data_IF_221099706213
#
_entry.id   IF_221099706213
#
_cell.length_a   1.000
_cell.length_b   1.000
_cell.length_c   1.000
_cell.angle_alpha   90.00
_cell.angle_beta   90.00
_cell.angle_gamma   90.00
#
_symmetry.space_group_name_H-M   'P 1'
#
loop_
_entity.id
_entity.type
_entity.pdbx_description
1 polymer ?
#
# COMPACT_ATOMS: atom_id res chain seq x y z
N UNK A 1 3.58 5.16 -18.39
CA UNK A 1 3.60 5.14 -16.66
C UNK A 1 4.69 5.17 -16.16
N UNK A 2 5.23 4.84 -14.99
CA UNK A 2 6.22 4.19 -14.41
C UNK A 2 5.85 3.44 -13.21
N UNK A 3 6.84 2.48 -12.78
CA UNK A 3 7.13 1.35 -11.99
C UNK A 3 6.48 1.72 -9.72
N UNK A 4 7.06 3.39 -10.22
CA UNK A 4 6.44 4.48 -8.92
C UNK A 4 4.71 5.09 -9.27
N UNK A 5 4.09 4.81 -10.18
CA UNK A 5 3.06 5.45 -10.67
C UNK A 5 1.79 4.35 -9.71
N UNK A 6 1.15 5.33 -8.57
CA UNK A 6 0.51 4.98 -8.05
C UNK A 6 -1.29 4.20 -8.73
N UNK A 7 -1.75 5.27 -9.31
CA UNK A 7 -3.17 4.42 -10.18
C UNK A 7 -2.37 3.91 -11.43
N UNK A 8 -1.44 3.85 -12.24
CA UNK A 8 -0.86 3.06 -13.10
C UNK A 8 -0.28 2.15 -12.79
N UNK A 9 0.24 1.66 -11.60
CA UNK A 9 0.86 -0.03 -11.30
C UNK A 9 0.84 0.00 -9.37
N UNK A 10 1.20 0.47 -9.24
CA UNK A 10 0.61 0.01 -7.07
C UNK A 10 0.10 -0.19 -6.50
N UNK A 11 -1.52 0.22 -7.37
CA UNK A 11 -2.66 -0.03 -7.02
C UNK A 11 -3.63 -1.34 -7.55
N UNK A 12 -2.96 -1.58 -8.38
CA UNK A 12 -3.01 -2.98 -9.70
C UNK A 12 -1.92 -4.20 -8.66
N UNK A 13 -0.89 -3.47 -8.46
CA UNK A 13 0.27 -4.50 -7.77
C UNK A 13 -0.70 -4.95 -6.41
N UNK A 14 -1.19 -3.90 -5.32
CA UNK A 14 -1.56 -4.33 -4.40
C UNK A 14 -2.61 -5.68 -4.55
N UNK A 15 -3.53 -5.84 -5.65
CA UNK A 15 -4.80 -6.53 -6.21
C UNK A 15 -3.82 -8.08 -6.56
N UNK A 16 -3.01 -7.91 -6.90
CA UNK A 16 -2.16 -9.01 -7.21
C UNK A 16 -1.49 -9.77 -6.33
N UNK A 17 -1.01 -8.88 -5.49
CA UNK A 17 -0.11 -9.66 -4.18
C UNK A 17 -1.13 -9.86 -3.38
N UNK A 18 -2.22 -9.77 -3.17
CA UNK A 18 -3.70 -9.79 -2.44
C UNK A 18 -3.83 -11.37 -2.51
N UNK A 19 -3.86 -11.47 -3.98
CA UNK A 19 -3.89 -13.18 -4.23
C UNK A 19 -2.82 -13.68 -4.45
N UNK A 20 -1.46 -13.65 -4.37
CA UNK A 20 -0.73 -14.07 -4.00
C UNK A 20 0.02 -14.25 -5.72
N UNK A 21 0.02 -13.12 -6.15
CA UNK A 21 0.75 -12.92 -7.72
C UNK A 21 1.83 -12.04 -7.47
N UNK A 22 3.14 -12.12 -7.65
CA UNK A 22 3.91 -11.71 -7.69
C UNK A 22 4.57 -11.45 -8.95
N UNK A 23 4.87 -9.53 -9.30
CA UNK A 23 5.94 -9.09 -10.58
C UNK A 23 7.03 -10.63 -11.53
N UNK A 24 7.40 -11.32 -10.58
CA UNK A 24 8.43 -12.14 -11.06
C UNK A 24 7.45 -13.34 -11.74
N UNK A 25 6.59 -13.72 -11.40
CA UNK A 25 5.30 -14.61 -12.09
C UNK A 25 5.04 -14.46 -13.38
N UNK A 26 4.92 -13.24 -13.92
CA UNK A 26 4.79 -12.22 -15.41
C UNK A 26 5.96 -12.74 -15.98
N UNK A 27 5.88 -13.21 -17.58
CA UNK A 27 7.01 -13.38 -18.24
C UNK A 27 7.52 -11.81 -18.71
N UNK A 28 7.05 -10.82 -18.92
CA UNK A 28 7.22 -9.58 -18.76
C UNK A 28 7.09 -8.57 -18.49
N UNK A 29 7.07 -7.14 -17.75
CA UNK A 29 6.31 -6.10 -17.48
C UNK A 29 7.33 -4.98 -18.00
N UNK A 30 6.59 -4.63 -18.55
CA UNK A 30 7.13 -3.11 -19.78
C UNK A 30 6.00 -1.77 -18.99
N UNK A 31 6.28 -0.51 -18.73
CA UNK A 31 6.12 0.63 -18.85
C UNK A 31 6.05 1.64 -19.70
N UNK A 32 4.98 1.16 -20.47
CA UNK A 32 4.77 1.99 -21.80
C UNK A 32 4.07 4.09 -21.88
N UNK A 33 4.64 4.05 -20.54
CA UNK A 33 4.99 5.54 -20.30
C UNK A 33 3.35 6.69 -19.96
N UNK A 34 2.18 6.35 -20.93
CA UNK A 34 0.95 6.74 -20.69
C UNK A 34 -0.51 5.63 -20.86
N UNK A 35 -1.21 5.48 -20.51
CA UNK A 35 -2.51 5.46 -20.31
C UNK A 35 -2.73 4.71 -21.37
N UNK A 36 -2.78 5.80 -22.70
CA UNK A 36 -3.14 5.09 -23.92
C UNK A 36 -1.93 4.06 -24.68
N UNK A 37 -0.82 4.43 -24.53
CA UNK A 37 -0.03 3.64 -24.96
C UNK A 37 0.13 2.25 -23.94
N UNK A 38 -0.57 1.74 -23.25
CA UNK A 38 -0.70 0.36 -22.72
C UNK A 38 -1.92 0.08 -23.24
N UNK A 39 -3.04 0.45 -23.53
CA UNK A 39 -4.67 0.17 -24.29
C UNK A 39 -3.73 -0.21 -25.82
N UNK A 40 -3.40 0.76 -26.46
CA UNK A 40 -2.83 0.57 -28.04
C UNK A 40 -1.68 -0.95 -28.21
N UNK A 41 -0.61 -0.87 -27.16
CA UNK A 41 -0.22 -2.21 -26.68
C UNK A 41 -0.54 -3.41 -26.79
N UNK A 42 -1.72 -3.43 -25.66
CA UNK A 42 -2.75 -4.79 -25.73
C UNK A 42 -3.29 -4.72 -27.14
N UNK A 43 -4.21 -3.57 -27.81
CA UNK A 43 -4.85 -3.75 -29.15
C UNK A 43 -3.94 -4.36 -30.00
N UNK A 44 -2.48 -3.97 -30.05
CA UNK A 44 -1.86 -4.55 -31.07
C UNK A 44 -1.02 -5.76 -30.92
N UNK A 45 -1.28 -6.38 -29.50
CA UNK A 45 -0.86 -7.92 -29.42
C UNK A 45 0.56 -7.85 -28.49
N UNK A 46 1.03 -6.71 -28.45
CA UNK A 46 2.51 -6.14 -27.71
C UNK A 46 2.20 -6.63 -26.47
N UNK A 47 0.93 -7.07 -25.60
CA UNK A 47 1.42 -7.27 -24.18
C UNK A 47 -0.30 -8.06 -24.19
N UNK A 48 -0.78 -8.79 -22.97
CA UNK A 48 -1.49 -9.74 -23.37
C UNK A 48 -2.41 -8.91 -22.14
N UNK A 49 -2.29 -7.98 -21.26
CA UNK A 49 -3.22 -7.37 -20.24
C UNK A 49 -2.07 -6.30 -20.21
N UNK A 50 -3.08 -5.00 -19.72
CA UNK A 50 -2.82 -4.21 -19.41
C UNK A 50 -3.79 -3.44 -18.39
N UNK A 51 -2.61 -2.62 -17.56
CA UNK A 51 -3.13 -1.70 -16.53
C UNK A 51 -3.46 -0.40 -16.91
N UNK A 52 -4.57 0.10 -16.61
CA UNK A 52 -5.04 1.60 -16.92
C UNK A 52 -5.76 2.68 -15.88
N UNK A 53 -5.53 3.35 -15.91
CA UNK A 53 -6.61 4.20 -15.17
C UNK A 53 -7.96 4.06 -15.49
N UNK A 54 -9.16 4.18 -14.86
CA UNK A 54 -10.48 3.55 -14.99
C UNK A 54 -11.33 4.83 -15.35
N UNK A 55 -12.01 4.50 -16.73
CA UNK A 55 -12.40 5.79 -17.62
C UNK A 55 -11.63 5.74 -18.97
N UNK A 56 -10.53 5.54 -18.85
CA UNK A 56 -9.28 5.15 -19.89
C UNK A 56 -9.56 4.76 -21.24
N UNK A 57 -10.35 3.50 -21.23
CA UNK A 57 -10.70 2.58 -22.02
C UNK A 57 -12.07 3.50 -22.56
N UNK A 58 -12.92 3.70 -22.19
CA UNK A 58 -14.09 4.01 -22.20
C UNK A 58 -14.12 5.67 -22.98
N UNK A 59 -13.06 6.45 -22.59
CA UNK A 59 -12.67 7.84 -23.15
C UNK A 59 -11.99 7.50 -24.75
N UNK A 60 -11.11 6.54 -24.48
CA UNK A 60 -10.98 6.20 -26.29
C UNK A 60 -11.57 5.90 -26.89
N UNK A 61 -12.57 5.03 -26.68
CA UNK A 61 -13.82 4.42 -27.23
C UNK A 61 -15.09 5.44 -28.07
N UNK A 62 -15.46 6.72 -26.95
CA UNK A 62 -15.58 7.73 -27.28
C UNK A 62 -15.31 8.62 -28.24
N UNK A 63 -14.15 8.35 -28.34
CA UNK A 63 -13.40 9.41 -29.32
C UNK A 63 -12.94 8.35 -30.84
N UNK A 64 -13.51 7.15 -30.84
CA UNK A 64 -13.54 6.54 -32.13
C UNK A 64 -11.95 6.33 -32.14
N UNK A 65 -10.68 6.41 -31.31
CA UNK A 65 -10.09 5.57 -31.22
C UNK A 65 -9.64 4.28 -30.85
N UNK A 66 -10.67 3.19 -30.69
CA UNK A 66 -10.39 1.61 -30.40
C UNK A 66 -11.94 1.41 -30.41
N UNK A 67 -12.50 0.16 -30.63
CA UNK A 67 -13.70 0.04 -30.04
C UNK A 67 -13.66 -1.23 -29.02
N UNK A 68 -14.43 -0.65 -27.68
CA UNK A 68 -14.72 -1.31 -25.78
C UNK A 68 -14.24 -2.85 -26.43
N UNK A 69 -15.75 -3.35 -27.29
CA UNK A 69 -15.82 -4.65 -27.10
C UNK A 69 -15.28 -5.94 -27.66
N UNK A 70 -13.71 -4.79 -28.47
CA UNK A 70 -12.46 -5.98 -28.34
C UNK A 70 -11.54 -6.36 -27.49
N UNK A 71 -12.34 -5.74 -25.78
CA UNK A 71 -11.21 -5.47 -24.57
C UNK A 71 -12.09 -6.50 -23.79
N UNK A 72 -11.75 -7.06 -22.45
CA UNK A 72 -11.91 -7.49 -21.62
C UNK A 72 -11.59 -7.00 -20.36
N UNK A 73 -12.37 -6.20 -19.53
CA UNK A 73 -12.11 -5.93 -18.02
C UNK A 73 -11.77 -7.30 -17.12
N UNK A 74 -10.70 -7.14 -16.70
CA UNK A 74 -10.33 -8.81 -16.00
C UNK A 74 -10.98 -7.96 -14.28
N UNK A 75 -11.30 -9.17 -13.32
CA UNK A 75 -12.19 -8.80 -12.51
C UNK A 75 -13.39 -7.70 -12.41
N UNK A 76 -14.00 -7.74 -13.50
CA UNK A 76 -15.11 -6.71 -13.84
C UNK A 76 -15.61 -6.19 -12.48
N UNK A 77 -15.94 -4.62 -12.01
CA UNK A 77 -16.85 -4.23 -10.90
C UNK A 77 -17.57 -3.34 -11.47
N UNK A 78 -18.64 -3.08 -11.77
CA UNK A 78 -19.73 -2.27 -12.60
C UNK A 78 -19.50 -0.48 -11.74
N UNK A 79 -19.68 0.47 -12.54
CA UNK A 79 -20.18 1.30 -12.19
C UNK A 79 -21.05 1.88 -11.43
N UNK A 80 -20.80 2.41 -10.40
CA UNK A 80 -21.78 2.89 -9.46
C UNK A 80 -21.82 4.31 -9.60
N UNK A 81 -23.40 4.93 -8.62
CA UNK A 81 -23.65 6.53 -8.67
C UNK A 81 -22.66 7.35 -8.21
N UNK A 82 -21.66 6.75 -7.29
CA UNK A 82 -20.41 7.73 -6.75
C UNK A 82 -19.27 7.37 -7.17
N UNK A 83 -19.41 5.77 -8.21
CA UNK A 83 -17.89 6.12 -9.13
C UNK A 83 -18.32 5.75 -10.59
N UNK A 84 -18.30 6.43 -11.32
CA UNK A 84 -19.54 6.03 -12.92
C UNK A 84 -18.81 5.46 -13.32
N UNK A 85 -17.22 5.02 -13.26
CA UNK A 85 -16.37 3.68 -14.39
C UNK A 85 -16.51 2.37 -13.85
N UNK A 86 -16.06 2.25 -14.96
CA UNK A 86 -16.00 -0.05 -14.43
C UNK A 86 -14.50 0.20 -14.24
N UNK A 87 -14.38 -0.41 -13.12
CA UNK A 87 -13.12 -0.74 -12.80
C UNK A 87 -12.73 -2.22 -12.52
N UNK A 88 -11.67 -2.63 -12.04
CA UNK A 88 -10.65 -3.97 -11.76
C UNK A 88 -10.50 -4.13 -9.66
N UNK A 89 -9.95 -2.84 -9.32
CA UNK A 89 -9.45 -3.07 -8.07
C UNK A 89 -10.45 -2.10 -7.14
N UNK A 90 -10.06 -2.00 -6.09
CA UNK A 90 -10.66 -1.03 -4.76
C UNK A 90 -10.34 0.26 -5.47
N UNK A 91 -11.25 1.50 -5.36
CA UNK A 91 -11.53 2.36 -5.49
C UNK A 91 -10.27 3.74 -4.44
N UNK A 92 -9.33 4.42 -5.42
CA UNK A 92 -8.74 5.35 -4.28
C UNK A 92 -9.18 6.75 -4.27
N UNK A 93 -8.94 7.71 -3.52
CA UNK A 93 -9.09 8.77 -3.70
C UNK A 93 -8.29 9.12 -4.56
N UNK A 94 -8.52 10.46 -5.11
CA UNK A 94 -8.00 11.16 -6.55
C UNK A 94 -6.66 12.06 -5.56
N UNK A 95 -6.24 12.92 -6.99
CA UNK A 95 -5.34 13.73 -6.68
C UNK A 95 -5.59 14.74 -5.41
N UNK A 96 -4.71 14.87 -4.22
CA UNK A 96 -5.03 16.20 -3.49
C UNK A 96 -4.14 17.28 -3.85
N UNK A 97 -4.81 18.73 -4.29
CA UNK A 97 -4.29 19.95 -4.12
C UNK A 97 -4.02 19.67 -2.56
N UNK A 98 -2.24 20.65 -2.63
CA UNK A 98 -2.47 20.91 -1.13
C UNK A 98 -1.74 22.25 -1.16
N UNK A 99 -1.87 23.05 -0.32
CA UNK A 99 -1.03 24.53 -0.15
C UNK A 99 0.38 24.35 0.71
N UNK A 100 1.52 25.25 0.17
CA UNK A 100 2.65 24.93 0.55
C UNK A 100 2.81 25.89 2.16
N UNK A 101 3.42 25.53 2.55
CA UNK A 101 3.59 26.29 4.16
C UNK A 101 3.65 27.64 4.21
N UNK A 102 4.33 28.58 3.20
CA UNK A 102 4.34 29.92 3.12
C UNK A 102 2.87 30.15 2.25
N UNK A 103 2.10 29.46 2.16
CA UNK A 103 0.65 30.37 1.54
C UNK A 103 -0.16 30.76 2.77
N UNK A 104 -0.78 31.43 2.65
CA UNK A 104 -1.60 32.13 3.80
C UNK A 104 -3.03 31.30 4.02
N UNK A 105 -3.89 31.19 5.33
CA UNK A 105 -4.87 30.84 5.44
C UNK A 105 -5.45 31.13 4.47
N UNK A 106 -6.38 32.83 4.07
CA UNK A 106 -6.57 33.71 3.85
C UNK A 106 -6.94 32.72 2.10
N UNK A 107 -5.66 33.08 1.31
CA UNK A 107 -5.62 32.65 0.38
C UNK A 107 -5.95 31.24 -0.23
N UNK A 108 -5.51 30.12 1.01
CA UNK A 108 -5.86 28.80 0.56
C UNK A 108 -7.49 28.90 0.47
N UNK A 109 -8.09 29.56 1.33
CA UNK A 109 -9.42 29.00 1.56
C UNK A 109 -10.37 29.52 0.54
N UNK A 110 -9.64 31.01 -0.49
CA UNK A 110 -10.22 31.47 -1.39
C UNK A 110 -9.93 30.66 -2.72
N UNK A 111 -9.03 29.82 -2.75
CA UNK A 111 -8.88 29.19 -3.86
C UNK A 111 -9.46 27.50 -4.07
N UNK A 112 -9.60 27.17 -2.60
CA UNK A 112 -10.43 25.74 -2.37
C UNK A 112 -12.34 26.18 -2.27
N UNK A 113 -12.67 27.72 -2.14
CA UNK A 113 -14.48 28.08 -2.34
C UNK A 113 -14.03 27.96 -3.91
N UNK A 114 -13.14 28.60 -4.57
CA UNK A 114 -13.36 28.81 -6.13
C UNK A 114 -13.20 27.47 -6.79
N UNK A 115 -12.00 27.15 -6.25
CA UNK A 115 -12.32 25.33 -6.83
C UNK A 115 -13.61 24.45 -6.73
N UNK A 116 -14.33 24.26 -5.58
CA UNK A 116 -15.17 23.88 -5.39
C UNK A 116 -16.49 24.29 -5.87
N UNK A 117 -16.59 25.88 -6.21
CA UNK A 117 -17.72 26.23 -7.05
C UNK A 117 -17.66 25.78 -7.98
N UNK A 118 -16.44 25.81 -9.13
CA UNK A 118 -16.47 25.11 -10.50
C UNK A 118 -17.79 24.35 -10.53
N UNK A 119 -18.47 24.66 -12.10
CA UNK A 119 -19.48 24.26 -12.56
C UNK A 119 -19.15 23.01 -13.13
N UNK A 120 -19.68 21.58 -12.84
CA UNK A 120 -19.09 20.09 -13.47
C UNK A 120 -19.51 20.36 -14.71
N UNK A 121 -20.02 20.92 -15.52
CA UNK A 121 -20.06 20.55 -16.97
C UNK A 121 -18.54 21.65 -17.58
N UNK A 122 -18.23 22.33 -16.53
CA UNK A 122 -16.86 23.22 -17.20
C UNK A 122 -15.71 22.07 -17.53
N UNK A 123 -15.89 21.00 -16.56
CA UNK A 123 -14.82 20.31 -16.87
C UNK A 123 -14.82 19.08 -17.62
N UNK A 124 -16.55 18.72 -17.71
CA UNK A 124 -17.07 17.88 -18.47
C UNK A 124 -16.99 18.16 -20.18
N UNK A 125 -16.89 19.01 -20.30
CA UNK A 125 -16.52 19.56 -21.66
C UNK A 125 -15.23 19.27 -22.50
N UNK A 126 -14.55 19.74 -21.60
CA UNK A 126 -12.88 19.71 -21.82
C UNK A 126 -12.55 18.63 -21.51
N UNK A 127 -13.13 17.79 -20.91
CA UNK A 127 -11.70 16.03 -20.45
C UNK A 127 -12.76 14.99 -20.73
N UNK A 128 -14.16 14.90 -20.75
CA UNK A 128 -14.73 14.30 -21.40
C UNK A 128 -14.78 13.18 -19.88
N UNK A 129 -14.47 13.58 -18.96
CA UNK A 129 -14.27 13.05 -17.50
C UNK A 129 -14.83 13.88 -16.41
N UNK A 130 -15.86 13.53 -15.28
CA UNK A 130 -16.80 14.63 -14.45
C UNK A 130 -15.76 14.60 -13.35
N UNK A 131 -14.76 15.24 -14.15
CA UNK A 131 -13.86 15.79 -12.52
C UNK A 131 -14.59 16.48 -11.93
N UNK A 132 -14.29 16.87 -10.46
CA UNK A 132 -15.13 17.52 -9.83
C UNK A 132 -13.83 17.73 -8.75
N UNK A 133 -14.04 18.97 -7.97
CA UNK A 133 -13.40 19.26 -6.65
C UNK A 133 -14.29 19.16 -5.42
N UNK A 134 -13.69 18.49 -4.43
CA UNK A 134 -15.01 17.87 -3.07
C UNK A 134 -14.01 18.42 -2.01
N UNK A 135 -14.47 18.50 -1.02
CA UNK A 135 -13.82 18.15 0.37
C UNK A 135 -12.63 16.99 0.20
N UNK A 136 -11.68 16.72 0.61
CA UNK A 136 -10.59 16.05 1.23
C UNK A 136 -11.25 14.62 1.45
N UNK A 137 -11.14 14.18 0.77
CA UNK A 137 -11.49 12.41 1.44
C UNK A 137 -10.21 11.44 2.21
N UNK A 138 -10.32 10.61 2.80
CA UNK A 138 -9.03 10.13 3.87
C UNK A 138 -8.47 9.23 2.38
N UNK A 139 -6.93 9.41 2.73
CA UNK A 139 -5.97 8.90 2.21
C UNK A 139 -5.54 7.65 2.77
N UNK A 140 -6.55 7.08 3.71
CA UNK A 140 -5.60 5.87 4.84
C UNK A 140 -5.65 4.23 3.80
N UNK A 141 -6.76 4.46 3.05
CA UNK A 141 -6.21 3.40 1.88
C UNK A 141 -5.42 3.62 1.30
N UNK A 142 -4.69 4.93 0.50
CA UNK A 142 -3.76 5.12 0.04
C UNK A 142 -2.10 4.30 0.91
N UNK A 143 -2.20 4.81 2.03
CA UNK A 143 -1.61 4.68 2.94
C UNK A 143 -1.35 3.36 3.01
N UNK A 144 -2.33 2.54 3.46
CA UNK A 144 -2.24 0.84 3.84
C UNK A 144 -1.90 0.72 2.60
N UNK A 145 -2.41 0.22 1.81
CA UNK A 145 -1.71 0.04 0.41
C UNK A 145 0.01 0.06 0.17
N UNK A 146 1.02 1.47 0.52
CA UNK A 146 1.78 1.30 0.27
C UNK A 146 2.69 0.48 1.26
N UNK A 147 2.56 0.75 2.62
CA UNK A 147 2.62 -0.10 3.69
C UNK A 147 2.86 -1.22 3.27
N UNK A 148 1.36 -2.21 2.76
CA UNK A 148 1.84 -3.55 2.34
C UNK A 148 2.43 -4.13 1.35
N UNK A 149 2.91 -2.63 0.41
CA UNK A 149 3.53 -2.93 -0.83
C UNK A 149 5.40 -2.65 -0.12
N UNK A 150 5.17 -1.75 0.79
CA UNK A 150 6.63 -1.95 1.48
C UNK A 150 7.11 -0.81 0.38
N UNK A 151 6.64 0.05 -0.35
CA UNK A 151 7.22 1.20 -0.78
C UNK A 151 7.36 2.31 -0.40
N UNK A 152 8.10 3.62 -1.23
CA UNK A 152 8.38 4.93 -0.62
C UNK A 152 7.10 5.31 -0.70
N UNK A 153 6.72 6.00 0.63
CA UNK A 153 7.55 6.47 2.08
C UNK A 153 7.33 5.61 2.92
N UNK A 154 7.07 4.40 2.74
CA UNK A 154 6.82 3.42 3.94
C UNK A 154 7.93 1.95 3.34
N UNK A 155 9.02 2.34 2.76
CA UNK A 155 9.50 0.92 2.56
C UNK A 155 10.77 1.37 3.92
N UNK A 156 10.91 0.14 4.40
CA UNK A 156 11.18 -0.26 5.33
C UNK A 156 10.46 0.04 7.00
N UNK A 157 9.37 0.47 6.86
CA UNK A 157 8.34 0.80 7.61
C UNK A 157 8.74 -0.32 8.93
N UNK A 158 8.56 -0.80 8.22
CA UNK A 158 8.92 -2.22 9.20
C UNK A 158 9.92 -2.40 10.31
N UNK A 159 10.91 -2.25 9.98
CA UNK A 159 12.23 -2.01 9.84
C UNK A 159 12.41 -0.77 11.29
N UNK A 160 11.76 0.25 10.56
CA UNK A 160 11.64 1.64 11.26
C UNK A 160 10.82 1.06 12.94
N UNK A 161 9.76 0.50 12.99
CA UNK A 161 8.66 0.16 13.47
C UNK A 161 10.21 -0.29 15.09
N UNK A 162 10.38 -1.37 14.72
CA UNK A 162 11.36 -2.88 15.29
C UNK A 162 12.23 -1.96 15.88
N UNK A 163 13.06 -0.55 15.30
CA UNK A 163 14.53 0.09 15.89
C UNK A 163 13.60 0.51 16.75
N UNK A 164 12.35 1.30 16.47
CA UNK A 164 11.67 2.42 17.63
C UNK A 164 11.39 1.86 18.82
N UNK A 165 10.86 0.43 18.77
CA UNK A 165 10.39 -0.33 20.14
C UNK A 165 11.31 -1.06 20.42
N UNK A 166 12.86 -1.21 20.03
CA UNK A 166 13.93 -1.91 20.50
C UNK A 166 14.42 -0.34 21.04
N UNK A 167 14.76 1.00 20.82
CA UNK A 167 15.04 1.58 21.67
C UNK A 167 14.33 2.33 22.72
N UNK A 168 12.85 2.05 22.38
CA UNK A 168 12.64 2.22 23.82
C UNK A 168 12.45 1.22 25.37
N UNK A 169 12.48 0.12 24.18
CA UNK A 169 12.63 -1.08 25.28
C UNK A 169 13.51 -1.65 25.40
N UNK A 170 14.84 -1.30 25.13
CA UNK A 170 16.25 -2.05 25.32
C UNK A 170 16.40 -2.05 26.83
N UNK A 171 16.26 -1.26 27.92
CA UNK A 171 16.36 -1.22 29.39
C UNK A 171 15.41 -2.44 29.69
N UNK A 172 13.88 -2.77 29.55
CA UNK A 172 13.35 -3.48 29.57
C UNK A 172 13.86 -4.86 29.52
N UNK A 173 14.12 -4.96 28.26
CA UNK A 173 14.88 -6.34 27.19
C UNK A 173 15.90 -6.99 28.40
N UNK A 174 16.62 -5.43 28.84
CA UNK A 174 18.07 -6.51 29.39
C UNK A 174 17.71 -6.11 30.71
N UNK A 175 17.11 -5.83 31.60
CA UNK A 175 16.60 -5.96 32.90
C UNK A 175 15.78 -7.72 33.01
N UNK A 176 14.94 -7.95 31.77
CA UNK A 176 13.97 -9.13 31.91
C UNK A 176 15.19 -10.69 31.47
N UNK A 177 16.51 -10.18 30.56
CA UNK A 177 17.44 -11.26 30.09
C UNK A 177 18.54 -11.29 31.25
N UNK A 178 18.64 -10.24 32.13
CA UNK A 178 19.51 -10.23 33.42
C UNK A 178 18.53 -10.98 34.69
N UNK A 179 17.33 -11.03 34.66
CA UNK A 179 16.67 -11.72 35.52
C UNK A 179 16.48 -13.10 35.06
N UNK A 180 16.04 -13.57 34.00
CA UNK A 180 16.54 -15.09 33.42
C UNK A 180 17.53 -15.84 33.69
N UNK A 181 18.49 -14.82 34.19
CA UNK A 181 19.75 -15.51 33.68
C UNK A 181 20.10 -15.58 35.01
N UNK A 182 19.77 -14.68 36.10
CA UNK A 182 20.03 -15.27 37.42
C UNK A 182 18.89 -16.40 37.95
N UNK A 183 17.54 -16.14 37.59
CA UNK A 183 16.77 -17.11 37.71
C UNK A 183 17.95 -18.80 37.14
N UNK A 184 18.36 -19.15 36.33
CA UNK A 184 18.65 -19.82 35.86
C UNK A 184 19.26 -20.48 36.84
N UNK A 185 20.92 -19.54 36.86
CA UNK A 185 22.20 -19.54 37.63
C UNK A 185 21.34 -20.29 39.23
N UNK A 186 20.78 -19.79 39.61
CA UNK A 186 19.56 -19.73 41.02
C UNK A 186 19.56 -21.52 40.68
N UNK A 187 18.35 -21.71 39.77
CA UNK A 187 18.35 -22.92 39.81
C UNK A 187 19.14 -24.20 39.26
N UNK A 188 20.26 -23.86 38.76
CA UNK A 188 21.55 -24.36 39.12
C UNK A 188 22.41 -24.54 39.90
N UNK A 189 22.60 -23.40 40.77
CA UNK A 189 22.68 -23.81 41.80
C UNK A 189 22.01 -24.85 42.92
N UNK A 190 20.80 -24.73 42.97
CA UNK A 190 19.95 -25.25 44.20
C UNK A 190 20.15 -26.61 43.67
N UNK A 191 19.93 -27.22 42.33
CA UNK A 191 19.86 -29.02 41.94
C UNK A 191 21.97 -29.13 42.51
N UNK A 192 23.12 -28.45 41.97
CA UNK A 192 24.04 -28.73 42.64
C UNK A 192 24.31 -28.65 44.30
N UNK A 193 23.09 -28.54 45.05
CA UNK A 193 23.55 -28.54 45.89
C UNK A 193 22.18 -29.39 46.91
N UNK A 194 21.50 -29.79 46.05
CA UNK A 194 20.44 -31.17 46.59
C UNK A 194 21.13 -32.79 45.88
N UNK A 195 22.23 -32.25 45.05
CA UNK A 195 22.83 -33.49 44.68
C UNK A 195 23.73 -33.38 46.00
N UNK A 196 24.49 -32.65 46.03
CA UNK A 196 25.53 -32.58 47.19
C UNK A 196 25.06 -33.06 48.74
N UNK A 197 23.56 -32.65 49.27
CA UNK A 197 22.67 -33.36 50.14
C UNK A 197 22.67 -34.85 50.06
N UNK A 198 22.48 -35.19 48.69
CA UNK A 198 21.66 -36.47 48.26
C UNK A 198 22.79 -37.51 49.05
N UNK A 199 24.51 -37.62 47.95
CA UNK A 199 25.73 -38.00 48.09
C UNK A 199 25.36 -37.82 49.85
N UNK A 200 26.05 -36.94 50.20
CA UNK A 200 25.76 -37.21 52.17
C UNK A 200 25.19 -38.04 52.68
N UNK A 201 23.46 -37.81 52.66
CA UNK A 201 22.70 -38.87 53.10
C UNK A 201 22.57 -40.10 53.13
N UNK A 202 23.72 -40.41 51.35
CA UNK A 202 23.63 -42.26 51.11
C UNK A 202 25.02 -42.10 51.76
N UNK A 203 26.12 -41.67 52.19
CA UNK A 203 27.24 -41.93 52.89
C UNK A 203 27.00 -42.32 54.58
N UNK A 204 25.97 -41.73 54.82
CA UNK A 204 25.72 -41.85 56.20
C UNK A 204 25.05 -43.01 56.87
N UNK A 205 23.83 -43.79 55.69
CA UNK A 205 23.43 -45.22 55.54
C UNK A 205 24.21 -46.70 55.03
N UNK A 206 25.23 -46.31 54.82
CA UNK A 206 26.57 -47.17 54.80
C UNK A 206 27.39 -47.15 56.13
N UNK A 207 27.56 -46.61 56.76
CA UNK A 207 27.81 -46.63 58.60
C UNK A 207 27.03 -47.23 59.63
#
# INVERSE_FOLDING_TARGET
MSENSFGGWLAALKEFHDIGIDPEDFESLDFMGSHDGVIFAVQNGLADIGIVRAGTLTRLDELGALEYNNFRVLNYRAPTEQYPFMHSGEIYPAWALSRMPHVGDQVAIEYATALINIPSDVFSQRYADPLRFSIPSSYLSVEECLKALNVSPYDNYYKQILRELYFRYRIWLLTFVLALAGLIMLLLYVTRLNRKLREKKSNHRCK
#
